data_IF_353988038357
#
_entry.id   IF_353988038357
#
_cell.length_a   1.000
_cell.length_b   1.000
_cell.length_c   1.000
_cell.angle_alpha   90.00
_cell.angle_beta   90.00
_cell.angle_gamma   90.00
#
_symmetry.space_group_name_H-M   'P 1'
#
loop_
_entity.id
_entity.type
_entity.pdbx_description
1 polymer ?
#
# COMPACT_ATOMS: atom_id res chain seq x y z
N UNK A 1 -17.23 7.14 -0.20
CA UNK A 1 -18.28 8.10 0.59
C UNK A 1 -17.69 9.52 -0.17
N UNK A 2 -18.88 9.98 -1.00
CA UNK A 2 -18.41 11.16 -1.52
C UNK A 2 -18.58 12.40 -0.07
N UNK A 3 -19.33 12.29 0.94
CA UNK A 3 -19.16 13.54 2.15
C UNK A 3 -18.60 13.23 2.67
N UNK A 4 -17.49 12.40 2.83
CA UNK A 4 -16.38 12.81 4.10
C UNK A 4 -15.56 14.01 4.27
N UNK A 5 -15.23 14.65 3.13
CA UNK A 5 -14.78 16.13 3.02
C UNK A 5 -16.13 16.96 4.40
N UNK A 6 -17.09 17.10 4.09
CA UNK A 6 -18.11 17.73 4.85
C UNK A 6 -18.37 17.35 6.13
N UNK A 7 -18.02 15.84 6.18
CA UNK A 7 -18.49 15.77 7.98
C UNK A 7 -16.99 16.16 8.49
N UNK A 8 -15.85 16.08 7.52
CA UNK A 8 -14.52 16.11 8.78
C UNK A 8 -13.89 17.09 8.42
N UNK A 9 -14.61 18.27 8.25
CA UNK A 9 -13.78 19.47 8.18
C UNK A 9 -12.88 20.07 7.40
N UNK A 10 -12.27 18.89 6.10
CA UNK A 10 -11.21 19.09 5.10
C UNK A 10 -11.44 19.87 4.67
N UNK A 11 -10.14 20.20 3.59
CA UNK A 11 -10.22 20.69 2.41
C UNK A 11 -9.83 20.07 1.11
N UNK A 12 -11.27 20.87 0.12
CA UNK A 12 -11.05 20.18 -1.20
C UNK A 12 -9.61 19.54 -1.65
N UNK A 13 -9.38 18.26 -1.90
CA UNK A 13 -8.44 17.76 -1.99
C UNK A 13 -7.76 16.50 -1.07
N UNK A 14 -7.86 16.90 -0.01
CA UNK A 14 -7.47 16.37 1.11
C UNK A 14 -7.83 14.81 1.15
N UNK A 15 -6.99 13.70 1.67
CA UNK A 15 -7.44 12.50 1.39
C UNK A 15 -8.53 12.59 2.96
N UNK A 16 -9.59 11.84 3.25
CA UNK A 16 -10.34 11.50 4.23
C UNK A 16 -9.71 10.91 5.16
N UNK A 17 -9.92 10.68 6.69
CA UNK A 17 -9.61 9.82 7.78
C UNK A 17 -8.92 8.61 7.72
N UNK A 18 -7.66 8.10 7.29
CA UNK A 18 -7.15 6.50 7.38
C UNK A 18 -6.77 6.02 8.53
N UNK A 19 -6.96 4.75 8.41
CA UNK A 19 -5.83 4.15 9.81
C UNK A 19 -5.35 4.86 10.12
N UNK A 20 -4.09 5.03 9.25
CA UNK A 20 -2.39 5.42 10.24
C UNK A 20 -2.89 6.80 11.07
N UNK A 21 -4.21 7.81 10.74
CA UNK A 21 -4.11 8.77 12.17
C UNK A 21 -4.68 8.56 13.36
N UNK A 22 -5.30 6.98 13.42
CA UNK A 22 -5.56 6.07 14.64
C UNK A 22 -4.39 5.71 15.00
N UNK A 23 -3.38 5.59 14.78
CA UNK A 23 -2.11 4.91 15.37
C UNK A 23 -1.89 5.34 16.38
N UNK A 24 -1.23 5.08 17.48
CA UNK A 24 -0.64 5.71 18.94
C UNK A 24 1.27 6.02 18.12
N UNK A 25 1.42 7.11 18.89
CA UNK A 25 2.83 7.72 18.34
C UNK A 25 4.07 6.65 18.49
N UNK A 26 3.58 5.86 19.53
CA UNK A 26 4.81 4.87 19.64
C UNK A 26 4.30 3.47 19.18
N UNK A 27 3.32 3.28 17.51
CA UNK A 27 3.06 2.10 17.67
C UNK A 27 4.06 1.52 16.52
N UNK A 28 4.05 0.25 16.44
CA UNK A 28 4.65 -0.78 15.75
C UNK A 28 4.08 -1.24 14.45
N UNK A 29 4.77 -0.60 13.02
CA UNK A 29 3.62 -1.06 12.05
C UNK A 29 4.72 -2.68 11.16
N UNK A 30 3.69 -3.68 11.48
CA UNK A 30 4.86 -4.96 10.30
C UNK A 30 4.12 -4.93 8.62
N UNK A 31 4.70 -4.67 7.92
CA UNK A 31 4.16 -4.88 6.43
C UNK A 31 5.12 -6.29 5.96
N UNK A 32 3.65 -7.15 5.65
CA UNK A 32 4.82 -8.10 5.00
C UNK A 32 4.50 -8.23 3.43
N UNK A 33 5.28 -9.24 2.94
CA UNK A 33 4.93 -9.09 1.54
C UNK A 33 5.83 -7.79 1.12
N UNK A 34 6.02 -7.04 1.22
CA UNK A 34 6.57 -5.30 1.44
C UNK A 34 7.26 -5.08 0.48
N UNK A 35 7.66 -6.26 -0.64
CA UNK A 35 7.64 -6.01 -2.13
C UNK A 35 6.98 -5.43 -3.15
N UNK A 36 5.76 -6.49 -2.67
CA UNK A 36 4.07 -5.92 -3.48
C UNK A 36 3.43 -5.20 -2.90
N UNK A 37 3.43 -4.97 -1.54
CA UNK A 37 2.37 -4.03 -0.63
C UNK A 37 3.08 -2.48 -0.94
N UNK A 38 4.56 -2.14 -0.71
CA UNK A 38 4.68 -1.28 -0.89
C UNK A 38 4.66 -0.24 -2.74
N UNK A 39 4.87 -1.14 -3.58
CA UNK A 39 4.84 -0.54 -4.77
C UNK A 39 3.29 -0.32 -5.39
N UNK A 40 2.18 -1.04 -4.44
CA UNK A 40 0.57 -0.96 -4.45
C UNK A 40 0.04 0.16 -3.85
N UNK A 41 0.84 0.57 -2.89
CA UNK A 41 0.55 1.66 -2.23
C UNK A 41 1.04 3.04 -2.95
N UNK A 42 1.98 2.94 -4.09
CA UNK A 42 2.35 3.95 -4.69
C UNK A 42 1.82 4.01 -5.57
N UNK A 43 1.16 2.77 -6.44
CA UNK A 43 -0.10 3.47 -7.39
C UNK A 43 -1.46 3.01 -7.24
N UNK A 44 -1.50 2.77 -5.73
CA UNK A 44 -3.39 3.02 -5.11
C UNK A 44 -3.64 4.76 -5.81
N UNK A 45 -2.98 5.35 -5.46
CA UNK A 45 -3.21 6.88 -5.81
C UNK A 45 -3.84 7.51 -7.39
N UNK A 46 -3.22 6.90 -8.49
CA UNK A 46 -2.89 7.37 -9.30
C UNK A 46 -3.84 6.45 -10.37
N UNK A 47 -4.20 5.32 -9.71
CA UNK A 47 -4.86 3.91 -10.16
C UNK A 47 -6.24 4.63 -10.15
N UNK A 48 -6.91 5.70 -8.70
CA UNK A 48 -8.12 6.01 -8.31
C UNK A 48 -8.35 6.99 -8.70
N UNK A 49 -7.49 8.25 -9.48
CA UNK A 49 -7.50 9.24 -9.64
C UNK A 49 -7.82 8.82 -11.39
N UNK A 50 -7.38 8.59 -11.99
CA UNK A 50 -7.74 8.14 -13.55
C UNK A 50 -8.72 7.95 -13.62
N UNK A 51 -9.30 6.73 -12.88
CA UNK A 51 -10.80 6.76 -13.12
C UNK A 51 -11.61 7.40 -12.85
N UNK A 52 -11.72 7.84 -11.46
CA UNK A 52 -12.41 8.67 -10.99
C UNK A 52 -12.60 10.37 -12.48
N UNK A 53 -11.74 10.32 -12.48
CA UNK A 53 -11.38 12.04 -13.47
C UNK A 53 -12.05 11.31 -14.86
N UNK A 54 -12.32 10.11 -15.57
CA UNK A 54 -12.98 9.73 -16.22
C UNK A 54 -14.51 9.16 -16.29
N UNK A 55 -14.81 9.06 -14.96
CA UNK A 55 -16.34 8.92 -14.56
C UNK A 55 -16.59 10.46 -14.15
N UNK A 56 -16.39 11.35 -13.80
CA UNK A 56 -16.53 12.41 -13.46
C UNK A 56 -16.55 13.32 -14.93
N UNK A 57 -15.67 12.97 -15.99
CA UNK A 57 -15.67 13.83 -17.17
C UNK A 57 -16.82 13.58 -18.06
N UNK A 58 -17.27 12.10 -18.25
CA UNK A 58 -18.50 11.52 -18.84
C UNK A 58 -19.81 11.79 -18.19
N UNK A 59 -19.80 12.22 -16.98
CA UNK A 59 -21.12 12.66 -16.16
C UNK A 59 -21.40 11.68 -15.37
N UNK A 60 -20.99 10.66 -14.90
CA UNK A 60 -21.18 9.34 -14.31
C UNK A 60 -20.86 9.78 -13.20
N UNK A 61 -19.95 10.54 -12.45
CA UNK A 61 -19.36 11.30 -11.11
C UNK A 61 -19.59 12.56 -10.61
N UNK A 62 -20.17 12.60 -9.74
CA UNK A 62 -19.48 14.39 -9.31
C UNK A 62 -18.31 14.35 -9.56
N UNK A 63 -17.75 15.74 -9.74
CA UNK A 63 -16.21 16.34 -9.52
C UNK A 63 -15.79 16.16 -8.18
N UNK A 64 -16.62 16.33 -6.73
CA UNK A 64 -16.48 15.99 -5.48
C UNK A 64 -15.89 14.36 -5.41
N UNK A 65 -16.14 13.39 -6.11
CA UNK A 65 -15.69 12.29 -6.04
C UNK A 65 -14.26 12.22 -6.21
N UNK A 66 -13.32 13.10 -6.65
CA UNK A 66 -12.20 13.39 -6.50
C UNK A 66 -11.72 13.50 -5.20
N UNK A 67 -12.44 13.62 -3.96
CA UNK A 67 -12.07 14.91 -3.15
C UNK A 67 -11.66 13.19 -1.60
N UNK A 68 -12.25 11.98 -2.18
CA UNK A 68 -12.51 10.73 -1.58
C UNK A 68 -11.35 9.66 -2.43
N UNK A 69 -10.58 10.25 -1.83
CA UNK A 69 -8.66 9.87 -2.54
C UNK A 69 -8.23 8.63 -1.19
N UNK A 70 -7.25 7.88 -1.73
CA UNK A 70 -6.41 7.25 -0.98
C UNK A 70 -5.15 8.04 -0.75
N UNK A 71 -4.25 7.66 0.54
CA UNK A 71 -3.33 8.37 0.50
C UNK A 71 -1.77 8.50 -0.87
N UNK A 72 -1.61 9.63 -1.03
CA UNK A 72 -0.47 9.52 -2.28
C UNK A 72 0.82 8.69 -1.07
N UNK A 73 2.15 8.24 -1.77
CA UNK A 73 2.88 7.36 -1.27
C UNK A 73 3.54 8.33 -0.43
N UNK A 74 4.14 9.97 -0.79
CA UNK A 74 4.37 10.65 -0.21
C UNK A 74 3.89 10.73 1.42
N UNK A 75 2.46 11.04 1.36
CA UNK A 75 2.01 11.03 2.22
C UNK A 75 1.37 10.52 3.34
N UNK A 76 1.57 8.75 2.65
CA UNK A 76 1.54 7.61 3.58
C UNK A 76 2.65 7.75 4.62
N UNK A 77 4.08 7.72 3.57
CA UNK A 77 5.46 7.45 4.10
C UNK A 77 5.84 8.35 5.54
N UNK A 78 5.31 10.09 5.27
CA UNK A 78 5.20 10.54 5.97
C UNK A 78 4.38 10.18 7.60
N UNK A 79 3.08 9.53 7.28
CA UNK A 79 1.81 8.91 8.54
C UNK A 79 2.37 7.63 8.89
N UNK A 80 3.14 7.27 8.46
CA UNK A 80 3.73 5.59 8.70
C UNK A 80 4.24 5.55 10.15
N UNK A 81 4.36 4.80 10.95
CA UNK A 81 4.90 4.86 12.40
C UNK A 81 5.95 3.83 12.30
N UNK A 82 7.23 4.15 13.29
CA UNK A 82 8.32 3.26 13.17
C UNK A 82 7.90 1.82 12.45
N UNK A 83 8.53 1.41 11.23
CA UNK A 83 7.75 0.08 10.53
C UNK A 83 9.18 -1.05 10.07
N UNK A 84 8.43 -2.31 10.51
CA UNK A 84 9.44 -3.16 10.26
C UNK A 84 8.83 -3.92 8.78
N UNK A 85 9.56 -4.01 7.49
CA UNK A 85 9.36 -4.54 6.38
C UNK A 85 9.28 -5.93 6.25
N UNK A 86 8.80 -7.17 5.73
CA UNK A 86 9.30 -8.25 5.92
C UNK A 86 8.85 -9.00 4.43
N UNK A 87 9.39 -9.39 3.87
CA UNK A 87 9.72 -10.50 2.57
C UNK A 87 10.71 -11.38 2.34
N UNK A 88 10.52 -12.20 1.63
CA UNK A 88 11.09 -13.21 1.11
C UNK A 88 12.08 -12.86 0.01
N UNK A 89 11.62 -11.55 -1.01
CA UNK A 89 12.59 -10.90 -1.70
C UNK A 89 12.14 -9.44 -1.76
N UNK A 90 12.70 -8.52 -1.14
CA UNK A 90 13.28 -7.18 -0.75
C UNK A 90 12.91 -6.19 -1.64
N UNK A 91 12.05 -5.44 -2.25
CA UNK A 91 12.41 -4.66 -3.50
C UNK A 91 13.35 -3.33 -3.11
N UNK A 92 13.63 -2.97 -4.42
CA UNK A 92 14.73 -1.95 -4.30
C UNK A 92 14.59 -0.63 -3.56
N UNK A 93 12.98 -0.70 -3.31
CA UNK A 93 12.55 1.01 -2.21
C UNK A 93 12.90 0.25 -1.02
N UNK A 94 13.00 -1.16 -0.47
CA UNK A 94 13.23 -0.98 1.19
C UNK A 94 15.08 -1.69 0.98
N UNK A 95 15.35 -1.95 0.16
CA UNK A 95 16.92 -1.64 -0.14
C UNK A 95 17.41 -0.51 -0.01
N UNK A 96 17.15 0.11 -0.54
CA UNK A 96 17.40 1.85 -0.46
C UNK A 96 17.48 2.21 0.61
N UNK A 97 16.16 2.31 1.38
CA UNK A 97 16.11 2.69 2.91
C UNK A 97 16.46 2.31 4.28
N UNK A 98 17.06 0.78 3.90
CA UNK A 98 18.07 0.22 4.25
C UNK A 98 19.38 0.36 4.42
N UNK A 99 19.69 1.08 3.45
CA UNK A 99 20.79 1.28 3.16
C UNK A 99 21.56 0.27 2.51
N UNK A 100 20.93 -1.11 2.40
CA UNK A 100 21.49 -2.71 2.46
C UNK A 100 21.76 -2.98 3.43
N UNK A 101 21.27 -2.40 4.68
CA UNK A 101 20.99 -3.20 5.76
C UNK A 101 19.56 -3.57 6.70
N UNK A 102 19.99 -5.50 6.67
CA UNK A 102 18.97 -6.20 6.79
C UNK A 102 19.10 -7.52 7.60
N UNK A 103 17.87 -8.04 8.20
CA UNK A 103 18.36 -9.27 9.12
C UNK A 103 17.92 -10.54 8.28
N UNK A 104 18.29 -11.49 7.92
CA UNK A 104 17.99 -13.02 7.29
C UNK A 104 17.47 -13.88 8.35
N UNK A 105 16.60 -14.29 7.75
CA UNK A 105 16.40 -15.85 8.54
C UNK A 105 16.16 -16.90 7.77
N UNK A 106 17.04 -17.47 7.46
CA UNK A 106 17.05 -18.69 6.27
C UNK A 106 16.81 -20.06 7.06
N UNK A 107 16.66 -19.82 8.19
CA UNK A 107 16.74 -21.42 8.93
C UNK A 107 14.97 -21.67 9.31
N UNK A 108 14.70 -22.31 8.35
CA UNK A 108 13.15 -23.18 8.67
C UNK A 108 12.91 -24.12 8.77
N UNK A 109 12.90 -24.29 10.54
CA UNK A 109 12.97 -25.08 11.44
C UNK A 109 11.72 -26.27 11.30
N UNK A 110 10.83 -26.37 10.79
CA UNK A 110 9.44 -26.61 10.58
C UNK A 110 9.45 -28.63 10.34
N UNK A 111 10.27 -28.99 9.96
CA UNK A 111 10.70 -30.16 9.69
C UNK A 111 9.92 -30.47 8.16
N UNK A 112 8.95 -29.74 8.17
CA UNK A 112 8.02 -30.00 6.75
C UNK A 112 9.07 -29.80 5.29
N UNK A 113 8.81 -30.35 4.57
CA UNK A 113 9.83 -30.31 3.44
C UNK A 113 8.47 -29.79 2.08
N UNK A 114 9.63 -29.64 0.79
CA UNK A 114 8.82 -28.47 0.38
C UNK A 114 7.81 -29.54 -0.36
N UNK A 115 7.05 -29.18 -1.11
CA UNK A 115 6.26 -29.94 -2.05
C UNK A 115 6.92 -30.46 -3.55
N UNK A 116 7.12 -31.78 -3.86
CA UNK A 116 7.39 -31.92 -5.06
C UNK A 116 7.11 -31.17 -6.01
N UNK A 117 7.57 -30.39 -6.85
CA UNK A 117 6.64 -29.52 -8.47
C UNK A 117 7.45 -30.55 -9.35
N UNK A 118 5.92 -30.83 -9.96
CA UNK A 118 6.24 -31.04 -11.26
C UNK A 118 5.84 -30.37 -12.49
N UNK A 119 7.08 -29.86 -13.55
CA UNK A 119 6.19 -29.05 -14.40
C UNK A 119 5.93 -29.46 -15.85
N UNK A 120 4.93 -29.28 -16.36
CA UNK A 120 4.45 -30.06 -17.56
C UNK A 120 3.62 -29.02 -18.41
N UNK A 121 3.99 -29.41 -19.75
CA UNK A 121 3.45 -28.00 -20.77
C UNK A 121 2.02 -28.56 -20.78
N UNK A 122 1.06 -27.47 -20.87
CA UNK A 122 -0.16 -27.15 -21.20
C UNK A 122 -0.62 -27.46 -22.44
N UNK A 123 -1.02 -29.21 -22.60
CA UNK A 123 -1.75 -29.32 -23.60
C UNK A 123 -3.15 -28.71 -23.58
N UNK A 124 -3.52 -28.41 -25.14
CA UNK A 124 -4.40 -27.84 -25.28
C UNK A 124 -5.42 -29.19 -25.73
#
# INVERSE_FOLDING_TARGET
MLYSRYLTGRAPGEPPPTLFEYFPKNALLFIDESHIAVPQIGAMYRGDRNRKMTLSDYGFRLPSCLDNRPLKFEEWDKMRPQTIFVSATPGEWEMEQSKGVFSEQVIRPTGLTDPLCIVRPVEN
#
